data_IF_380704905308
#
_entry.id   IF_380704905308
#
_cell.length_a   1.000
_cell.length_b   1.000
_cell.length_c   1.000
_cell.angle_alpha   90.00
_cell.angle_beta   90.00
_cell.angle_gamma   90.00
#
_symmetry.space_group_name_H-M   'P 1'
#
loop_
_entity.id
_entity.type
_entity.pdbx_description
1 polymer ?
#
# COMPACT_ATOMS: atom_id res chain seq x y z
N UNK A 1 -6.10 -8.50 0.26
CA UNK A 1 -5.70 -7.54 1.11
C UNK A 1 -6.44 -8.02 2.94
N UNK A 2 -5.83 -7.29 3.77
CA UNK A 2 -5.65 -8.25 5.20
C UNK A 2 -5.81 -6.52 5.71
N UNK A 3 -6.98 -6.43 6.52
CA UNK A 3 -7.56 -5.27 7.46
C UNK A 3 -6.16 -5.27 8.58
N UNK A 4 -5.92 -4.13 8.90
CA UNK A 4 -5.32 -3.53 9.67
C UNK A 4 -5.83 -1.98 10.60
N UNK A 5 -5.39 -1.73 11.47
CA UNK A 5 -6.18 -0.53 12.10
C UNK A 5 -5.82 0.58 11.42
N UNK A 6 -7.12 1.12 11.09
CA UNK A 6 -7.35 2.24 9.96
C UNK A 6 -6.51 2.11 8.53
N UNK A 7 -6.61 0.63 8.22
CA UNK A 7 -6.11 0.81 6.74
C UNK A 7 -6.14 -0.50 6.53
N UNK A 8 -5.19 -0.60 5.31
CA UNK A 8 -5.41 -2.35 4.86
C UNK A 8 -3.82 -3.08 4.52
N UNK A 9 -3.29 -4.37 4.16
CA UNK A 9 -2.20 -4.43 3.97
C UNK A 9 -2.41 -5.70 2.47
N UNK A 10 -1.12 -5.06 1.66
CA UNK A 10 -1.25 -5.92 0.55
C UNK A 10 0.12 -6.82 0.89
N UNK A 11 0.25 -8.21 0.19
CA UNK A 11 1.38 -8.92 -0.17
C UNK A 11 1.27 -8.91 -1.47
N UNK A 12 2.36 -8.93 -2.03
CA UNK A 12 2.74 -8.75 -3.12
C UNK A 12 3.70 -10.17 -3.58
N UNK A 13 3.77 -11.39 -4.72
CA UNK A 13 4.69 -11.98 -5.01
C UNK A 13 5.87 -11.27 -6.01
N UNK A 14 7.11 -11.82 -5.26
CA UNK A 14 8.29 -10.74 -6.15
C UNK A 14 8.54 -11.04 -7.05
N UNK A 15 8.56 -9.86 -7.99
CA UNK A 15 9.12 -9.64 -9.22
C UNK A 15 9.54 -8.30 -9.50
N UNK A 16 10.19 -8.71 -10.38
CA UNK A 16 11.34 -7.43 -11.10
C UNK A 16 10.55 -5.90 -10.91
N UNK A 17 11.78 -5.41 -10.83
CA UNK A 17 11.06 -3.50 -10.24
C UNK A 17 9.60 -3.42 -9.79
N UNK A 18 9.31 -4.41 -8.57
CA UNK A 18 8.35 -4.20 -8.00
C UNK A 18 8.62 -2.81 -6.78
N UNK A 19 9.90 -3.64 -6.16
CA UNK A 19 9.39 -2.30 -5.16
C UNK A 19 9.69 -1.39 -5.85
N UNK A 20 10.06 -0.78 -7.09
CA UNK A 20 10.33 0.60 -7.46
C UNK A 20 9.13 1.35 -7.61
N UNK A 21 8.25 0.42 -8.59
CA UNK A 21 6.96 0.45 -8.26
C UNK A 21 6.07 0.96 -6.95
N UNK A 22 6.40 0.65 -6.14
CA UNK A 22 6.01 0.49 -4.59
C UNK A 22 6.04 1.99 -4.41
N UNK A 23 7.73 2.30 -5.05
CA UNK A 23 7.63 3.88 -4.03
C UNK A 23 7.50 4.71 -4.97
N UNK A 24 7.62 4.25 -6.10
CA UNK A 24 7.00 5.59 -6.94
C UNK A 24 5.24 5.84 -6.96
N UNK A 25 4.77 4.58 -6.29
CA UNK A 25 3.24 4.91 -6.05
C UNK A 25 2.86 5.85 -4.63
N UNK A 26 4.10 5.32 -3.60
CA UNK A 26 3.78 6.24 -2.33
C UNK A 26 4.47 7.57 -2.73
N UNK A 27 5.43 7.63 -3.82
CA UNK A 27 6.01 8.80 -3.88
C UNK A 27 4.90 10.08 -4.74
N UNK A 28 3.79 9.83 -5.27
CA UNK A 28 2.71 10.12 -6.18
C UNK A 28 1.76 10.34 -5.05
N UNK A 29 1.41 9.50 -4.32
CA UNK A 29 0.16 9.43 -3.09
C UNK A 29 0.46 10.32 -1.85
N UNK A 30 1.79 10.53 -1.56
CA UNK A 30 2.20 11.65 -0.65
C UNK A 30 2.09 12.56 -0.76
N UNK A 31 1.87 13.62 -2.45
CA UNK A 31 1.73 14.48 -2.85
C UNK A 31 -0.11 15.13 -2.88
N UNK A 32 -0.98 14.15 -3.58
CA UNK A 32 -2.38 13.98 -2.87
C UNK A 32 -2.94 13.53 -1.80
N UNK A 33 -2.40 12.70 -1.47
CA UNK A 33 -2.78 11.80 0.15
C UNK A 33 -2.04 11.97 1.27
N UNK A 34 -1.37 13.55 1.64
CA UNK A 34 -0.26 13.60 2.53
C UNK A 34 -0.83 12.74 4.16
N UNK A 35 -1.86 12.46 4.31
CA UNK A 35 -2.20 11.67 5.70
C UNK A 35 -2.48 10.24 5.78
N UNK A 36 -2.16 9.98 4.52
CA UNK A 36 -1.56 8.27 4.53
C UNK A 36 -0.18 8.30 5.12
N UNK A 37 0.07 6.77 5.87
CA UNK A 37 0.90 6.03 6.21
C UNK A 37 1.16 5.22 5.74
N UNK A 38 2.46 4.96 5.10
CA UNK A 38 2.94 3.70 4.08
C UNK A 38 4.12 2.71 5.48
N UNK A 39 3.47 1.54 5.07
CA UNK A 39 4.96 0.44 5.89
C UNK A 39 5.29 -0.03 4.51
N UNK A 40 6.53 -0.70 4.19
CA UNK A 40 7.15 -1.26 3.51
C UNK A 40 7.96 -2.10 3.88
N UNK A 41 7.61 -4.03 3.70
CA UNK A 41 8.33 -4.82 4.12
C UNK A 41 9.21 -5.71 3.25
N UNK A 42 9.84 -5.73 2.65
CA UNK A 42 10.94 -6.78 1.75
C UNK A 42 11.39 -7.76 2.50
N UNK A 43 10.71 -8.91 1.87
CA UNK A 43 11.49 -10.50 3.23
C UNK A 43 12.64 -10.74 2.46
N UNK A 44 13.40 -11.50 3.17
CA UNK A 44 14.98 -12.29 1.88
C UNK A 44 14.66 -12.94 1.12
N UNK A 45 15.78 -13.54 0.92
CA UNK A 45 15.51 -14.45 -0.18
C UNK A 45 14.96 -13.75 -1.42
N UNK A 46 14.46 -12.84 -2.10
CA UNK A 46 13.66 -12.57 -2.90
C UNK A 46 12.53 -12.99 -2.58
N UNK A 47 11.99 -12.72 -1.05
CA UNK A 47 10.77 -12.78 -0.88
C UNK A 47 9.35 -11.86 -1.22
N UNK A 48 8.37 -12.35 -0.86
CA UNK A 48 7.50 -11.27 -1.10
C UNK A 48 7.69 -10.01 -0.78
N UNK A 49 7.10 -8.94 -0.98
CA UNK A 49 6.95 -7.52 -0.81
C UNK A 49 5.09 -7.05 0.03
N UNK A 50 5.38 -6.55 1.06
CA UNK A 50 4.60 -6.24 1.77
C UNK A 50 4.57 -5.00 1.76
N UNK A 51 3.10 -4.09 1.00
CA UNK A 51 2.84 -2.79 1.24
C UNK A 51 1.27 -2.24 2.35
N UNK A 52 1.61 -2.58 3.48
CA UNK A 52 0.97 -1.56 4.65
C UNK A 52 0.27 0.19 4.57
N UNK A 53 -1.08 0.47 4.04
CA UNK A 53 -1.01 1.61 4.00
C UNK A 53 -2.65 2.31 5.06
N UNK A 54 -2.48 2.96 6.00
CA UNK A 54 -3.06 3.31 6.97
C UNK A 54 -2.92 4.52 7.44
N UNK A 55 -3.68 5.37 7.97
CA UNK A 55 -4.07 6.45 8.57
C UNK A 55 -4.94 7.22 9.94
N UNK A 56 -5.21 8.23 9.82
CA UNK A 56 -6.05 8.63 10.82
C UNK A 56 -7.87 8.15 10.98
N UNK A 57 -8.56 7.91 11.85
CA UNK A 57 -9.60 7.22 11.71
C UNK A 57 -10.63 7.44 10.49
N UNK A 58 -10.95 6.51 9.82
CA UNK A 58 -11.41 6.96 8.52
C UNK A 58 -11.07 6.66 7.35
N UNK A 59 -10.00 6.04 7.38
CA UNK A 59 -8.72 5.99 6.37
C UNK A 59 -9.13 5.06 5.58
N UNK A 60 -9.48 3.84 6.57
CA UNK A 60 -9.78 2.56 5.36
C UNK A 60 -11.54 2.94 4.59
N UNK A 61 -11.95 3.39 4.98
CA UNK A 61 -13.44 3.89 4.02
C UNK A 61 -13.06 4.38 3.17
N UNK A 62 -11.58 5.38 2.60
CA UNK A 62 -11.17 6.01 1.83
C UNK A 62 -10.52 4.77 0.86
N UNK A 63 -9.46 3.74 1.70
CA UNK A 63 -9.02 3.25 0.74
C UNK A 63 -9.95 2.15 0.47
N UNK A 64 -10.98 1.88 0.71
CA UNK A 64 -12.29 0.82 0.19
C UNK A 64 -12.50 1.59 -1.29
N UNK A 65 -12.80 3.05 -1.21
CA UNK A 65 -13.41 3.89 -2.39
C UNK A 65 -12.18 3.73 -3.38
N UNK A 66 -11.15 4.34 -3.47
CA UNK A 66 -10.03 4.17 -3.66
C UNK A 66 -9.73 3.35 -4.79
N UNK A 67 -9.83 1.61 -4.09
CA UNK A 67 -9.23 0.73 -4.40
C UNK A 67 -10.47 -0.09 -5.29
N UNK A 68 -11.46 0.10 -4.74
CA UNK A 68 -12.74 -0.30 -5.88
C UNK A 68 -12.61 0.21 -7.81
N UNK A 69 -11.53 1.19 -7.63
CA UNK A 69 -11.94 2.34 -8.49
C UNK A 69 -10.49 1.97 -9.56
N UNK A 70 -9.29 0.85 -9.04
CA UNK A 70 -8.15 0.79 -9.73
C UNK A 70 -8.18 -0.66 -10.31
N UNK A 71 -9.19 -1.60 -9.86
CA UNK A 71 -8.35 -3.05 -10.07
C UNK A 71 -9.99 -3.47 -10.56
N UNK A 72 -10.33 -4.12 -11.91
CA UNK A 72 -11.17 -4.97 -12.46
C UNK A 72 -11.25 -6.54 -11.48
#
# INVERSE_FOLDING_TARGET
RIPVPDGYRWRFAPADDLLAAVASAIDAERRCCRFLRFVVAVEPDRGPISLEVSGPPGTRAFLDQLVAGVVP
#
